data_IF_240459783796
#
_entry.id   IF_240459783796
#
_cell.length_a   1.000
_cell.length_b   1.000
_cell.length_c   1.000
_cell.angle_alpha   90.00
_cell.angle_beta   90.00
_cell.angle_gamma   90.00
#
_symmetry.space_group_name_H-M   'P 1'
#
loop_
_entity.id
_entity.type
_entity.pdbx_description
1 polymer ?
#
# COMPACT_ATOMS: atom_id res chain seq x y z
N UNK A 1 1.16 -7.47 -19.66
CA UNK A 1 0.77 -8.31 -20.31
C UNK A 1 0.99 -9.62 -19.59
N UNK A 2 0.31 -11.06 -19.62
CA UNK A 2 0.82 -12.13 -18.70
C UNK A 2 1.04 -13.44 -20.07
N UNK A 3 1.42 -14.38 -20.01
CA UNK A 3 1.99 -15.39 -20.99
C UNK A 3 0.74 -16.22 -21.61
N UNK A 4 -0.42 -16.46 -20.33
CA UNK A 4 -1.59 -16.82 -20.85
C UNK A 4 -2.66 -15.87 -21.77
N UNK A 5 -2.42 -14.85 -21.98
CA UNK A 5 -3.05 -13.46 -22.60
C UNK A 5 -4.60 -13.26 -21.59
N UNK A 6 -4.51 -13.78 -20.61
CA UNK A 6 -6.04 -13.63 -19.84
C UNK A 6 -5.89 -12.46 -19.26
N UNK A 7 -7.34 -11.80 -19.87
CA UNK A 7 -7.92 -10.40 -19.51
C UNK A 7 -8.13 -10.28 -17.37
N UNK A 8 -7.24 -9.55 -17.41
CA UNK A 8 -7.46 -8.93 -15.71
C UNK A 8 -8.38 -8.38 -15.75
N UNK A 9 -8.94 -7.98 -14.70
CA UNK A 9 -10.21 -7.16 -14.18
C UNK A 9 -9.30 -6.26 -13.03
N UNK A 10 -9.20 -4.52 -13.60
CA UNK A 10 -8.95 -4.38 -12.59
C UNK A 10 -9.31 -3.72 -11.13
N UNK A 11 -8.64 -4.15 -9.89
CA UNK A 11 -9.12 -3.40 -8.96
C UNK A 11 -8.24 -2.79 -8.17
N UNK A 12 -9.03 -2.18 -6.99
CA UNK A 12 -8.32 -1.19 -6.46
C UNK A 12 -7.90 -1.80 -4.71
N UNK A 13 -7.17 -0.88 -4.08
CA UNK A 13 -6.20 0.39 -4.76
C UNK A 13 -5.11 -0.30 -5.58
N UNK A 14 -4.84 1.28 -6.45
CA UNK A 14 -3.63 0.96 -6.66
C UNK A 14 -2.40 1.35 -5.45
N UNK A 15 -1.04 1.03 -5.26
CA UNK A 15 -0.52 0.93 -3.80
C UNK A 15 0.80 1.50 -4.57
N UNK A 16 1.28 2.50 -3.95
CA UNK A 16 2.48 3.29 -4.66
C UNK A 16 3.54 2.92 -2.83
N UNK A 17 4.24 2.41 -3.13
CA UNK A 17 5.51 1.89 -1.97
C UNK A 17 6.95 2.56 -1.76
N UNK A 18 7.19 2.78 -0.99
CA UNK A 18 8.93 3.21 -1.05
C UNK A 18 9.94 1.93 -0.50
N UNK A 19 10.90 1.63 -1.32
CA UNK A 19 11.70 0.81 -0.42
C UNK A 19 12.57 1.42 0.67
N UNK A 20 12.32 0.97 1.83
CA UNK A 20 13.38 1.62 2.91
C UNK A 20 14.79 2.34 2.92
N UNK A 21 15.38 1.08 2.08
CA UNK A 21 16.86 1.16 1.60
C UNK A 21 17.15 1.75 0.61
N UNK A 22 16.62 1.17 -0.61
CA UNK A 22 17.09 1.77 -1.99
C UNK A 22 16.35 2.80 -2.95
N UNK A 23 15.50 3.89 -2.09
CA UNK A 23 14.93 5.15 -2.74
C UNK A 23 14.27 4.18 -3.95
N UNK A 24 14.07 3.14 -4.25
CA UNK A 24 13.28 2.77 -5.34
C UNK A 24 11.47 2.78 -4.73
N UNK A 25 11.05 3.56 -6.28
CA UNK A 25 9.13 3.58 -5.58
C UNK A 25 8.94 2.08 -6.43
N UNK A 26 7.78 1.56 -6.22
CA UNK A 26 7.10 0.13 -6.42
C UNK A 26 5.36 1.22 -6.72
N UNK A 27 5.29 0.58 -7.90
CA UNK A 27 3.25 0.37 -7.97
C UNK A 27 3.02 -1.20 -8.19
N UNK A 28 2.16 -1.27 -7.36
CA UNK A 28 1.87 -2.49 -7.16
C UNK A 28 0.36 -2.25 -7.36
N UNK A 29 -0.63 -3.82 -8.01
CA UNK A 29 -1.89 -3.66 -8.29
C UNK A 29 -2.15 -4.81 -7.22
N UNK A 30 -3.28 -5.04 -6.91
CA UNK A 30 -3.84 -6.18 -6.13
C UNK A 30 -4.18 -7.13 -7.13
N UNK A 31 -4.30 -8.54 -7.02
CA UNK A 31 -4.91 -9.55 -8.06
C UNK A 31 -6.65 -9.66 -7.29
N UNK A 32 -7.76 -9.96 -8.39
CA UNK A 32 -8.83 -10.41 -8.09
C UNK A 32 -8.69 -11.90 -7.49
N UNK A 33 -9.98 -11.69 -6.21
CA UNK A 33 -9.67 -12.45 -4.78
C UNK A 33 -9.73 -14.02 -5.19
N UNK A 34 -9.85 -14.58 -6.64
CA UNK A 34 -9.69 -15.72 -7.17
C UNK A 34 -8.56 -16.36 -6.70
N UNK A 35 -7.29 -15.51 -7.19
CA UNK A 35 -6.10 -15.63 -7.34
C UNK A 35 -5.13 -15.69 -5.31
N UNK A 36 -6.16 -15.32 -4.22
CA UNK A 36 -5.28 -14.98 -2.82
C UNK A 36 -5.23 -16.35 -1.82
N UNK A 37 -6.14 -17.40 -2.87
CA UNK A 37 -5.82 -18.73 -1.76
C UNK A 37 -4.37 -19.51 -2.27
N UNK A 38 -4.43 -19.33 -3.44
CA UNK A 38 -3.51 -19.85 -4.12
C UNK A 38 -2.73 -19.22 -5.63
N UNK A 39 -2.04 -18.40 -5.14
CA UNK A 39 -0.97 -17.23 -6.22
C UNK A 39 -0.78 -17.76 -7.24
N UNK A 40 0.27 -19.58 -7.18
CA UNK A 40 0.73 -20.44 -8.06
C UNK A 40 -0.36 -20.23 -9.55
N UNK A 41 -1.64 -20.13 -9.70
CA UNK A 41 -2.96 -20.34 -10.50
C UNK A 41 -2.76 -19.12 -11.22
N UNK A 42 -2.44 -17.68 -10.39
CA UNK A 42 -2.20 -16.38 -11.07
C UNK A 42 -1.43 -16.58 -12.09
N UNK A 43 -2.06 -15.98 -13.39
CA UNK A 43 -0.98 -15.60 -14.68
C UNK A 43 0.14 -14.65 -14.61
N UNK A 44 1.17 -15.88 -15.16
CA UNK A 44 2.39 -15.33 -14.59
C UNK A 44 3.12 -14.02 -15.36
N UNK A 45 3.67 -13.01 -15.41
CA UNK A 45 3.86 -11.94 -16.05
C UNK A 45 4.87 -12.15 -17.36
N UNK A 46 4.81 -11.69 -18.54
CA UNK A 46 6.14 -11.65 -19.23
C UNK A 46 7.68 -11.40 -18.75
N UNK A 47 8.36 -12.19 -18.78
CA UNK A 47 9.78 -11.87 -18.69
C UNK A 47 10.52 -10.77 -18.66
N UNK A 48 10.07 -10.29 -19.56
CA UNK A 48 11.00 -9.04 -19.99
C UNK A 48 10.04 -7.73 -19.40
N UNK A 49 8.95 -8.01 -19.15
CA UNK A 49 8.01 -6.77 -18.71
C UNK A 49 8.19 -5.75 -17.18
N UNK A 50 9.28 -6.33 -16.89
CA UNK A 50 9.75 -5.61 -15.28
C UNK A 50 8.58 -5.40 -14.37
N UNK A 51 7.30 -6.87 -14.65
CA UNK A 51 6.72 -6.66 -13.47
C UNK A 51 6.72 -8.25 -12.58
N UNK A 52 6.36 -8.49 -11.37
CA UNK A 52 6.94 -9.28 -10.51
C UNK A 52 5.30 -9.80 -10.16
N UNK A 53 5.39 -10.83 -9.62
CA UNK A 53 4.46 -11.73 -9.03
C UNK A 53 4.63 -11.74 -7.16
N UNK A 54 4.23 -11.05 -6.33
CA UNK A 54 4.52 -10.64 -4.87
C UNK A 54 3.17 -11.37 -3.92
N UNK A 55 3.55 -12.40 -2.89
CA UNK A 55 2.72 -12.55 -2.35
C UNK A 55 3.28 -11.58 -0.58
N UNK A 56 1.99 -11.10 -0.47
CA UNK A 56 2.05 -10.65 0.91
C UNK A 56 1.05 -10.97 1.69
N UNK A 57 1.85 -11.03 2.72
CA UNK A 57 1.06 -11.89 3.94
C UNK A 57 0.28 -10.80 4.37
N UNK A 58 -0.94 -11.17 5.81
CA UNK A 58 -1.06 -10.33 6.80
C UNK A 58 -0.37 -9.66 7.26
N UNK A 59 -0.78 -8.26 7.70
CA UNK A 59 -0.42 -7.33 8.64
C UNK A 59 -1.33 -6.50 9.22
N UNK A 60 -1.09 -5.62 9.82
CA UNK A 60 -1.49 -4.85 10.48
C UNK A 60 -1.42 -2.90 9.93
N UNK A 61 -2.63 -2.38 9.88
CA UNK A 61 -1.61 -0.85 9.03
C UNK A 61 -2.56 0.73 9.67
N UNK A 62 -2.14 1.27 10.47
CA UNK A 62 -2.73 2.24 10.44
C UNK A 62 -3.07 3.12 9.02
N UNK A 63 -4.21 3.88 9.32
CA UNK A 63 -4.68 4.58 7.69
C UNK A 63 -4.82 6.05 8.12
N UNK A 64 -4.65 7.26 7.27
CA UNK A 64 -5.33 8.53 7.03
C UNK A 64 -6.09 8.49 6.27
N UNK A 65 -6.91 9.11 6.21
CA UNK A 65 -7.85 9.12 4.91
C UNK A 65 -7.69 10.80 3.95
N UNK A 66 -7.41 10.70 2.90
CA UNK A 66 -7.45 12.63 2.14
C UNK A 66 -7.77 12.78 0.51
N UNK A 67 -8.46 13.38 0.57
CA UNK A 67 -9.35 13.78 -0.91
C UNK A 67 -8.53 14.44 -1.91
N UNK A 68 -8.58 14.75 -3.26
CA UNK A 68 -7.58 15.73 -3.84
C UNK A 68 -6.49 14.63 -4.11
N UNK A 69 -5.38 15.23 -5.09
CA UNK A 69 -4.30 14.77 -5.83
C UNK A 69 -3.27 14.24 -5.01
N UNK A 70 -2.61 13.50 -4.56
CA UNK A 70 -1.30 12.55 -4.07
C UNK A 70 -0.27 13.14 -4.99
N UNK A 71 -0.32 14.81 -4.37
CA UNK A 71 1.40 15.22 -5.03
C UNK A 71 2.53 14.98 -3.82
N UNK A 72 3.40 15.41 -4.10
CA UNK A 72 4.79 14.38 -3.18
C UNK A 72 4.43 15.37 -1.90
N UNK A 73 3.84 16.75 -2.01
CA UNK A 73 3.92 17.51 -0.72
C UNK A 73 2.75 17.18 0.22
N UNK A 74 1.31 16.88 -0.48
CA UNK A 74 -0.03 16.27 0.21
C UNK A 74 0.74 14.81 0.96
N UNK A 75 1.17 13.85 0.26
CA UNK A 75 2.08 12.75 0.71
C UNK A 75 3.07 12.94 1.89
N UNK A 76 3.45 13.78 1.93
CA UNK A 76 4.32 14.40 2.92
C UNK A 76 3.49 15.17 4.05
N UNK A 77 2.84 15.46 3.88
CA UNK A 77 2.02 16.39 4.84
C UNK A 77 0.94 15.27 5.58
N UNK A 78 0.26 14.03 5.02
CA UNK A 78 -0.21 12.93 5.61
C UNK A 78 0.59 12.44 6.58
N UNK A 79 1.96 11.69 5.55
CA UNK A 79 2.57 10.78 6.05
C UNK A 79 3.09 11.64 7.51
N UNK A 80 3.47 12.73 7.65
CA UNK A 80 3.63 13.36 9.20
C UNK A 80 2.48 13.48 10.28
N UNK A 81 1.52 14.05 9.35
CA UNK A 81 0.38 13.86 10.20
C UNK A 81 -0.21 12.28 11.09
N UNK A 82 -0.16 11.42 9.74
CA UNK A 82 -0.41 9.41 10.36
C UNK A 82 0.81 9.48 11.55
N UNK A 83 2.13 9.48 11.20
CA UNK A 83 3.31 9.28 11.99
C UNK A 83 3.08 9.61 13.23
N UNK A 84 3.03 10.86 13.40
CA UNK A 84 2.60 11.82 14.30
C UNK A 84 1.31 11.56 15.31
N UNK A 85 0.26 10.20 14.79
CA UNK A 85 -0.74 9.65 15.49
C UNK A 85 -0.58 8.41 16.32
N UNK A 86 0.13 7.76 15.34
CA UNK A 86 0.77 6.26 15.25
C UNK A 86 1.68 6.53 17.19
N UNK A 87 2.23 7.50 16.94
CA UNK A 87 3.57 7.70 17.89
C UNK A 87 2.88 8.05 19.44
N UNK A 88 1.63 8.46 19.28
CA UNK A 88 0.82 8.53 20.71
C UNK A 88 0.06 7.58 21.01
N UNK A 89 -0.52 6.74 20.34
CA UNK A 89 -1.18 6.04 20.10
C UNK A 89 -0.49 4.92 21.80
N UNK A 90 -1.46 4.44 22.38
CA UNK A 90 -0.91 3.60 23.48
C UNK A 90 -0.96 2.24 23.22
N UNK A 91 -1.93 1.31 21.95
CA UNK A 91 -2.32 0.14 21.47
C UNK A 91 -0.96 -0.05 20.58
N UNK A 92 -1.09 0.66 19.53
CA UNK A 92 -0.39 0.48 18.51
C UNK A 92 1.25 1.10 18.23
N UNK A 93 2.22 0.56 18.28
CA UNK A 93 3.69 0.73 17.77
C UNK A 93 4.09 0.88 16.44
N UNK A 94 4.84 1.50 15.74
CA UNK A 94 5.00 1.13 14.25
C UNK A 94 6.38 0.25 14.21
N UNK A 95 5.93 -0.70 12.97
CA UNK A 95 6.67 -1.84 12.89
C UNK A 95 8.10 -1.36 12.81
N UNK A 96 8.74 -0.48 12.20
CA UNK A 96 10.21 0.28 12.49
C UNK A 96 9.93 1.37 12.89
N UNK A 97 10.38 1.94 13.71
CA UNK A 97 10.33 3.13 14.43
C UNK A 97 11.59 4.19 13.90
N UNK A 98 12.49 3.54 13.49
CA UNK A 98 13.52 4.71 12.74
C UNK A 98 13.20 4.47 11.44
N UNK A 99 12.70 3.85 10.60
CA UNK A 99 12.23 4.32 9.03
C UNK A 99 10.95 3.51 8.66
N UNK A 100 9.86 3.97 9.38
CA UNK A 100 8.48 3.94 8.90
C UNK A 100 8.64 4.09 7.03
N UNK A 101 8.73 3.28 6.32
CA UNK A 101 8.10 3.10 4.57
C UNK A 101 6.18 3.52 4.84
N UNK A 102 5.45 4.75 4.07
CA UNK A 102 4.72 4.89 3.87
C UNK A 102 3.90 4.57 2.63
N UNK A 103 3.22 4.21 2.48
CA UNK A 103 2.25 3.47 0.79
C UNK A 103 1.18 4.05 0.92
N UNK A 104 1.13 4.85 -0.56
CA UNK A 104 0.22 5.93 -0.90
C UNK A 104 -1.00 4.67 -1.40
N UNK A 105 -2.15 4.54 -0.87
CA UNK A 105 -3.30 3.56 -1.80
C UNK A 105 -4.11 4.74 -2.35
N UNK A 106 -4.02 4.26 -3.77
CA UNK A 106 -4.99 5.35 -4.68
C UNK A 106 -6.00 4.45 -5.06
N UNK A 107 -7.68 4.96 -5.00
CA UNK A 107 -8.78 3.86 -5.28
C UNK A 107 -9.69 4.65 -6.24
N UNK A 108 -9.13 5.44 -6.81
CA UNK A 108 -9.84 6.51 -8.26
C UNK A 108 -8.53 6.45 -9.50
N UNK A 109 -10.07 6.30 -10.81
CA UNK A 109 -8.99 6.63 -11.81
C UNK A 109 -8.37 7.29 -11.64
N UNK A 110 -7.06 7.99 -12.60
CA UNK A 110 -6.49 9.33 -12.93
C UNK A 110 -7.36 10.37 -13.27
N UNK A 111 -8.24 10.26 -14.49
CA UNK A 111 -9.75 10.91 -14.62
C UNK A 111 -10.09 11.70 -13.57
N UNK A 112 -10.71 10.68 -12.02
CA UNK A 112 -11.84 11.54 -10.97
C UNK A 112 -11.34 12.80 -10.97
N UNK A 113 -12.12 13.56 -10.98
CA UNK A 113 -12.67 14.85 -9.97
C UNK A 113 -11.84 14.82 -9.03
N UNK A 114 -10.75 16.06 -8.55
CA UNK A 114 -10.03 16.07 -7.19
C UNK A 114 -10.82 15.64 -5.78
N UNK A 115 -11.71 16.64 -5.80
CA UNK A 115 -12.74 15.81 -4.64
C UNK A 115 -13.55 15.24 -4.45
N UNK A 116 -13.39 14.31 -5.63
CA UNK A 116 -14.11 12.61 -5.28
C UNK A 116 -12.98 11.58 -5.34
N UNK A 117 -12.01 11.82 -5.23
CA UNK A 117 -10.74 11.29 -5.29
C UNK A 117 -10.70 10.83 -3.69
N UNK A 118 -10.13 9.53 -3.50
CA UNK A 118 -9.94 8.32 -1.77
C UNK A 118 -8.77 8.34 -2.25
N UNK A 119 -7.53 8.97 -1.01
CA UNK A 119 -6.53 8.03 -1.21
C UNK A 119 -6.08 7.52 0.69
N UNK A 120 -5.18 6.64 0.46
CA UNK A 120 -4.88 6.39 1.86
C UNK A 120 -3.40 6.53 1.96
N UNK A 121 -3.07 7.62 3.02
CA UNK A 121 -1.32 7.35 3.27
C UNK A 121 -1.42 6.05 4.60
N UNK A 122 -0.89 4.75 4.46
CA UNK A 122 -0.58 3.50 5.36
C UNK A 122 0.82 3.13 5.63
N UNK A 123 1.11 3.11 7.04
CA UNK A 123 1.77 2.54 7.89
C UNK A 123 1.65 1.71 8.70
N UNK A 124 3.21 0.46 8.48
CA UNK A 124 2.75 -0.94 9.49
C UNK A 124 2.39 -0.52 10.59
N UNK A 125 1.77 -1.07 11.65
CA UNK A 125 1.87 -1.25 13.04
C UNK A 125 1.48 -2.40 13.44
N UNK A 126 1.70 -2.75 14.73
CA UNK A 126 2.38 -3.82 15.44
C UNK A 126 1.24 -3.59 17.25
N UNK A 127 0.77 -4.15 17.44
CA UNK A 127 -0.42 -4.31 18.83
C UNK A 127 1.31 -4.08 19.83
N UNK A 128 0.64 -3.22 21.08
CA UNK A 128 1.82 -3.29 22.20
C UNK A 128 1.35 -4.05 22.66
N UNK A 129 2.30 -5.36 23.11
CA UNK A 129 2.04 -6.31 23.97
C UNK A 129 2.40 -5.93 25.18
N UNK A 130 1.07 -5.59 26.12
CA UNK A 130 0.48 -4.93 27.14
C UNK A 130 0.13 -6.30 28.46
N UNK A 131 0.58 -7.81 27.68
CA UNK A 131 -0.09 -8.76 28.75
C UNK A 131 0.92 -9.15 30.04
N UNK A 132 1.94 -8.00 30.02
CA UNK A 132 3.05 -7.81 31.05
C UNK A 132 3.24 -6.69 32.18
N UNK A 133 1.63 -5.91 32.57
CA UNK A 133 1.67 -5.13 33.76
C UNK A 133 0.46 -5.53 34.86
#
# INVERSE_FOLDING_TARGET
>A
KNKDKVAMKMTTPVIMSKDDENTAEFMSFVLPSKYWVDPQVAPQPLPESGVTLQRRSSEDRAIIMFGGYASKNEVEKRKKELLSVVKKDENWTLLNENNASVDILQYNDPFTPPWRRLNEASVKVVLNDTSGK
#
